data_IF_288681897134
#
_entry.id   IF_288681897134
#
_cell.length_a   1.000
_cell.length_b   1.000
_cell.length_c   1.000
_cell.angle_alpha   90.00
_cell.angle_beta   90.00
_cell.angle_gamma   90.00
#
_symmetry.space_group_name_H-M   'P 1'
#
loop_
_entity.id
_entity.type
_entity.pdbx_description
1 polymer ?
#
# COMPACT_ATOMS: atom_id res chain seq x y z
N UNK A 1 0.24 32.76 11.68
CA UNK A 1 1.23 31.75 12.65
C UNK A 1 2.36 32.25 12.21
N UNK A 2 3.16 32.49 13.68
CA UNK A 2 4.87 32.83 12.97
C UNK A 2 5.77 31.42 12.89
N UNK A 3 6.85 31.58 12.56
CA UNK A 3 7.30 30.33 12.20
C UNK A 3 8.06 30.08 13.25
N UNK A 4 8.21 30.23 14.90
CA UNK A 4 8.45 29.86 16.30
C UNK A 4 7.74 29.45 16.78
N UNK A 5 5.87 29.65 16.26
CA UNK A 5 4.73 29.08 16.94
C UNK A 5 4.85 27.95 16.61
N UNK A 6 4.95 27.99 14.97
CA UNK A 6 4.88 26.59 14.38
C UNK A 6 5.90 25.22 14.77
N UNK A 7 6.94 25.85 14.73
CA UNK A 7 8.32 24.73 15.29
C UNK A 7 7.88 24.58 16.96
N UNK A 8 7.10 25.01 17.42
CA UNK A 8 6.76 25.13 19.19
C UNK A 8 5.72 23.59 19.10
N UNK A 9 4.53 24.19 18.00
CA UNK A 9 3.51 23.17 18.25
C UNK A 9 3.27 22.13 17.16
N UNK A 10 4.60 22.20 16.01
CA UNK A 10 4.58 20.98 15.68
C UNK A 10 6.61 20.75 15.67
N UNK A 11 6.76 20.19 16.31
CA UNK A 11 8.05 19.89 16.85
C UNK A 11 8.73 18.98 15.99
N UNK A 12 7.59 18.10 15.30
CA UNK A 12 8.37 16.81 14.39
C UNK A 12 8.65 17.18 12.63
N UNK A 13 7.95 18.80 12.85
CA UNK A 13 7.80 19.32 11.69
C UNK A 13 7.08 18.49 10.35
N UNK A 14 5.92 17.69 10.62
CA UNK A 14 5.33 17.14 9.83
C UNK A 14 4.88 18.34 8.44
N UNK A 15 4.64 19.51 8.59
CA UNK A 15 4.17 20.30 7.67
C UNK A 15 5.44 20.44 6.86
N UNK A 16 6.81 20.43 7.31
CA UNK A 16 7.85 20.07 6.44
C UNK A 16 7.58 18.88 5.03
N UNK A 17 7.20 18.29 5.72
CA UNK A 17 6.67 16.47 5.04
C UNK A 17 5.43 17.06 4.38
N UNK A 18 4.35 17.74 4.10
CA UNK A 18 3.19 17.90 3.25
C UNK A 18 3.95 18.98 1.94
N UNK A 19 4.56 20.27 2.75
CA UNK A 19 5.17 21.21 1.55
C UNK A 19 6.12 20.73 0.87
N UNK A 20 6.65 19.10 1.21
CA UNK A 20 7.62 18.45 0.25
C UNK A 20 6.32 17.46 -0.97
N UNK A 21 5.30 17.00 -0.26
CA UNK A 21 4.59 16.14 -1.03
C UNK A 21 4.51 16.63 -2.25
N UNK A 22 3.86 17.38 -3.32
CA UNK A 22 4.38 17.41 -4.56
C UNK A 22 5.41 17.47 -5.07
N UNK A 23 6.52 17.12 -4.53
CA UNK A 23 8.08 16.98 -5.11
C UNK A 23 8.13 15.32 -5.07
N UNK A 24 7.75 15.21 -3.99
CA UNK A 24 7.60 13.52 -3.95
C UNK A 24 6.81 12.98 -4.56
N UNK A 25 5.85 13.27 -4.92
CA UNK A 25 4.95 12.63 -6.14
C UNK A 25 5.10 12.97 -7.14
N UNK A 26 5.81 14.29 -8.01
CA UNK A 26 6.82 14.12 -9.05
C UNK A 26 7.61 13.44 -9.29
N UNK A 27 8.22 13.19 -7.96
CA UNK A 27 9.59 12.29 -7.88
C UNK A 27 9.31 10.96 -7.99
N UNK A 28 8.15 10.18 -7.97
CA UNK A 28 7.57 8.99 -7.71
C UNK A 28 6.81 8.44 -9.03
N UNK A 29 6.08 9.58 -9.87
CA UNK A 29 6.00 9.52 -10.81
C UNK A 29 6.64 9.32 -12.11
N UNK A 30 7.48 9.83 -11.88
CA UNK A 30 8.85 10.24 -12.87
C UNK A 30 9.87 8.80 -12.64
N UNK A 31 9.64 7.91 -11.60
CA UNK A 31 10.39 7.33 -11.50
C UNK A 31 10.80 6.08 -12.50
N UNK A 32 11.78 5.45 -12.55
CA UNK A 32 11.67 4.62 -14.15
C UNK A 32 11.98 3.37 -13.67
N UNK A 33 10.36 2.65 -13.27
CA UNK A 33 10.25 1.46 -12.50
C UNK A 33 10.34 0.19 -13.52
N UNK A 34 11.19 -0.42 -13.17
CA UNK A 34 10.89 -1.92 -14.07
C UNK A 34 9.76 -2.58 -13.85
N UNK A 35 8.88 -2.75 -15.21
CA UNK A 35 7.89 -3.44 -15.34
C UNK A 35 7.41 -4.47 -14.83
N UNK A 36 6.57 -4.49 -13.74
CA UNK A 36 6.21 -6.07 -12.91
C UNK A 36 5.22 -6.63 -14.00
N UNK A 37 5.47 -7.53 -15.01
CA UNK A 37 4.84 -8.77 -15.87
C UNK A 37 4.09 -9.43 -15.34
N UNK A 38 2.93 -9.42 -14.44
CA UNK A 38 2.14 -10.71 -13.91
C UNK A 38 0.99 -10.82 -15.04
N UNK A 39 0.88 -11.76 -15.26
CA UNK A 39 -0.08 -12.43 -16.27
C UNK A 39 -1.23 -13.37 -15.45
N UNK A 40 -2.63 -13.35 -16.09
CA UNK A 40 -3.77 -14.01 -15.41
C UNK A 40 -3.65 -13.70 -14.19
N UNK A 41 -4.23 -12.26 -13.65
CA UNK A 41 -4.38 -12.00 -12.30
C UNK A 41 -6.09 -11.79 -12.32
N UNK A 42 -7.12 -12.58 -11.40
CA UNK A 42 -8.61 -11.69 -11.56
C UNK A 42 -8.33 -11.64 -10.24
N UNK A 43 -7.71 -11.62 -9.18
CA UNK A 43 -8.04 -11.06 -8.13
C UNK A 43 -6.80 -10.32 -7.18
N UNK A 44 -7.10 -9.24 -7.06
CA UNK A 44 -6.26 -8.54 -5.96
C UNK A 44 -6.46 -8.11 -4.59
N UNK A 45 -5.61 -8.72 -3.79
CA UNK A 45 -5.70 -7.97 -2.25
C UNK A 45 -4.32 -7.11 -1.87
N UNK A 46 -5.28 -5.91 -1.49
CA UNK A 46 -4.18 -5.08 -0.72
C UNK A 46 -4.24 -4.98 0.82
N UNK A 47 -3.87 -5.02 1.24
CA UNK A 47 -3.31 -5.18 2.93
C UNK A 47 -2.02 -4.04 3.01
N UNK A 48 -2.86 -3.49 4.48
CA UNK A 48 -2.29 -2.27 4.70
C UNK A 48 -2.87 -2.22 6.08
N UNK A 49 -2.41 -1.67 6.97
CA UNK A 49 -3.05 -0.83 8.49
C UNK A 49 -3.07 0.65 7.94
N UNK A 50 -4.02 1.51 8.37
CA UNK A 50 -4.33 2.91 8.75
C UNK A 50 -4.25 3.50 7.55
N UNK A 51 -3.43 4.29 7.10
CA UNK A 51 -3.34 5.34 5.99
C UNK A 51 -2.63 4.41 4.21
N UNK A 52 -2.31 3.21 4.85
CA UNK A 52 -1.54 2.23 4.30
C UNK A 52 -3.00 1.62 3.81
N UNK A 53 -4.02 0.99 4.76
CA UNK A 53 -4.95 0.18 4.09
C UNK A 53 -5.72 1.20 3.15
N UNK A 54 -5.95 2.56 3.51
CA UNK A 54 -6.74 3.71 2.80
C UNK A 54 -6.36 4.05 1.33
N UNK A 55 -5.19 3.61 1.09
CA UNK A 55 -4.36 3.77 -0.11
C UNK A 55 -5.76 1.93 -0.75
N UNK A 56 -5.36 0.83 -0.48
CA UNK A 56 -6.30 -0.45 -1.36
C UNK A 56 -7.62 0.29 -1.00
N UNK A 57 -8.35 1.02 -0.19
CA UNK A 57 -10.07 1.38 -0.20
C UNK A 57 -10.17 2.17 -1.80
N UNK A 58 -9.23 3.49 -2.01
CA UNK A 58 -8.93 3.97 -3.14
C UNK A 58 -8.90 3.36 -4.44
N UNK A 59 -7.70 2.01 -4.40
CA UNK A 59 -8.07 1.55 -5.75
C UNK A 59 -8.90 0.51 -5.35
N UNK A 60 -9.37 -0.11 -4.62
CA UNK A 60 -10.98 -0.70 -4.79
C UNK A 60 -11.87 -0.08 -6.00
N UNK A 61 -12.04 1.30 -5.32
CA UNK A 61 -12.90 2.03 -5.83
C UNK A 61 -12.56 2.32 -7.18
N UNK A 62 -11.20 2.93 -7.74
CA UNK A 62 -10.56 3.11 -8.89
C UNK A 62 -11.01 1.77 -10.14
N UNK A 63 -11.03 0.04 -9.63
CA UNK A 63 -10.70 -0.67 -10.31
C UNK A 63 -12.21 -1.41 -10.21
N UNK A 64 -13.28 -0.52 -9.62
CA UNK A 64 -14.79 -1.19 -9.37
C UNK A 64 -15.38 -1.73 -10.66
N UNK A 65 -15.32 -0.90 -11.90
CA UNK A 65 -15.86 -1.17 -13.01
C UNK A 65 -15.03 -2.11 -14.31
N UNK A 66 -13.76 -2.75 -13.42
CA UNK A 66 -12.99 -3.82 -14.28
C UNK A 66 -13.49 -4.64 -13.89
N UNK A 67 -13.18 -6.24 -14.63
CA UNK A 67 -13.47 -7.57 -14.54
C UNK A 67 -12.02 -7.85 -13.46
N UNK A 68 -11.77 -7.40 -12.42
CA UNK A 68 -11.14 -8.09 -10.89
C UNK A 68 -11.51 -7.38 -9.96
N UNK A 69 -11.66 -8.91 -9.60
CA UNK A 69 -11.93 -9.09 -7.97
C UNK A 69 -10.75 -8.30 -6.93
N UNK A 70 -11.26 -7.28 -6.26
CA UNK A 70 -10.66 -6.36 -5.18
C UNK A 70 -10.81 -6.69 -3.68
N UNK A 71 -10.12 -7.08 -3.02
CA UNK A 71 -10.71 -6.71 -1.07
C UNK A 71 -9.15 -6.23 -0.37
N UNK A 72 -9.59 -5.64 0.12
CA UNK A 72 -8.38 -5.02 1.31
C UNK A 72 -8.41 -5.45 2.85
N UNK A 73 -7.32 -5.53 2.81
CA UNK A 73 -7.15 -6.83 4.44
C UNK A 73 -6.54 -5.60 5.46
N UNK A 74 -7.45 -5.06 6.15
CA UNK A 74 -7.03 -4.42 7.43
C UNK A 74 -6.53 -5.45 8.96
N UNK A 75 -6.00 -6.50 8.85
CA UNK A 75 -5.41 -6.99 9.60
C UNK A 75 -4.86 -8.40 9.78
N UNK A 76 -4.46 -9.51 9.68
CA UNK A 76 -3.54 -10.36 9.88
C UNK A 76 -4.00 -11.51 8.97
N UNK A 77 -5.10 -12.13 8.42
CA UNK A 77 -5.27 -12.91 7.99
C UNK A 77 -5.63 -12.94 6.10
N UNK A 78 -5.08 -13.46 5.51
CA UNK A 78 -5.83 -13.40 3.91
C UNK A 78 -7.12 -13.64 3.92
N UNK A 79 -7.92 -13.58 2.84
CA UNK A 79 -8.98 -13.91 1.73
C UNK A 79 -8.84 -15.49 2.11
N UNK A 80 -10.04 -16.52 2.29
CA UNK A 80 -9.86 -18.19 1.67
C UNK A 80 -10.25 -17.70 0.47
N UNK A 81 -10.20 -16.72 -0.48
CA UNK A 81 -10.17 -16.65 -2.19
C UNK A 81 -9.26 -16.12 -2.43
N UNK A 82 -7.99 -16.60 -2.02
CA UNK A 82 -6.65 -16.40 -2.31
C UNK A 82 -6.37 -17.69 -2.84
N UNK A 83 -5.87 -17.71 -4.17
CA UNK A 83 -5.24 -18.40 -4.77
C UNK A 83 -4.06 -18.30 -6.00
N UNK A 84 -3.53 -19.00 -6.74
CA UNK A 84 -2.36 -18.75 -7.92
C UNK A 84 -2.61 -17.70 -8.73
N UNK A 85 -4.00 -16.96 -8.61
CA UNK A 85 -4.37 -16.06 -9.71
C UNK A 85 -4.04 -14.60 -9.35
N UNK A 86 -3.83 -15.09 -7.80
CA UNK A 86 -4.15 -13.63 -7.06
C UNK A 86 -2.62 -12.93 -6.60
N UNK A 87 -2.83 -11.43 -6.82
CA UNK A 87 -1.50 -10.52 -6.52
C UNK A 87 -2.10 -9.58 -4.97
N UNK A 88 -1.63 -10.32 -4.29
CA UNK A 88 -1.41 -9.49 -2.77
C UNK A 88 -0.08 -8.56 -3.08
N UNK A 89 -0.86 -7.37 -2.82
CA UNK A 89 -0.03 -5.95 -2.38
C UNK A 89 -0.10 -5.40 -1.26
N UNK A 90 1.38 -5.50 -1.05
CA UNK A 90 1.57 -5.26 0.67
C UNK A 90 1.70 -3.54 0.88
N UNK A 91 1.29 -3.09 1.86
CA UNK A 91 1.79 -1.47 1.87
C UNK A 91 2.05 -1.42 3.25
N UNK A 92 2.87 -0.64 3.48
CA UNK A 92 3.47 -0.36 5.01
C UNK A 92 4.98 0.68 5.37
N UNK A 93 4.17 2.11 5.73
CA UNK A 93 5.27 3.22 5.56
C UNK A 93 6.60 3.01 6.76
N UNK A 94 6.23 2.14 8.26
CA UNK A 94 7.29 1.55 9.07
C UNK A 94 7.78 0.26 8.84
N UNK A 95 7.21 -0.18 7.46
CA UNK A 95 8.06 -1.52 6.86
C UNK A 95 7.82 -2.64 7.85
N UNK A 96 7.51 -2.30 9.20
CA UNK A 96 7.15 -3.18 10.46
C UNK A 96 6.27 -3.58 10.61
N UNK A 97 4.83 -3.32 10.33
CA UNK A 97 3.31 -3.51 11.21
C UNK A 97 3.74 -5.68 10.93
N UNK A 98 3.09 -5.62 12.60
CA UNK A 98 3.03 -7.16 12.68
C UNK A 98 1.72 -7.74 11.90
N UNK A 99 1.06 -7.05 11.40
CA UNK A 99 -0.37 -7.67 10.26
C UNK A 99 0.33 -7.75 9.15
N UNK A 100 0.76 -6.75 8.60
CA UNK A 100 1.28 -6.47 6.72
C UNK A 100 2.71 -7.42 6.73
N UNK A 101 3.68 -7.58 8.37
CA UNK A 101 4.39 -8.79 8.10
C UNK A 101 4.08 -10.46 8.26
N UNK A 102 2.77 -10.46 8.64
CA UNK A 102 1.80 -11.62 8.90
C UNK A 102 1.50 -12.35 7.81
N UNK A 103 0.05 -11.01 6.80
CA UNK A 103 0.23 -11.49 5.73
C UNK A 103 1.16 -11.22 4.75
N UNK A 104 2.74 -11.14 4.55
CA UNK A 104 3.59 -10.95 4.16
C UNK A 104 4.02 -12.77 3.90
N UNK A 105 4.26 -13.43 5.26
CA UNK A 105 4.82 -14.75 5.78
C UNK A 105 4.06 -15.96 4.99
N UNK A 106 2.36 -15.65 4.28
CA UNK A 106 2.05 -16.74 3.24
C UNK A 106 2.18 -16.93 1.66
N UNK A 107 3.40 -16.09 1.67
CA UNK A 107 3.99 -16.18 0.58
C UNK A 107 4.74 -17.03 0.45
N UNK A 108 5.37 -17.56 1.83
CA UNK A 108 6.08 -19.07 1.88
C UNK A 108 5.39 -20.27 1.60
N UNK A 109 3.93 -19.77 1.31
CA UNK A 109 2.73 -21.20 1.75
C UNK A 109 1.68 -21.58 0.54
N UNK A 110 1.40 -19.95 -0.20
CA UNK A 110 0.65 -20.08 -0.97
C UNK A 110 1.44 -19.50 -2.45
N UNK A 111 0.64 -19.73 -3.77
CA UNK A 111 1.11 -19.88 -5.09
C UNK A 111 0.61 -18.58 -5.18
N UNK A 112 0.02 -17.73 -4.56
CA UNK A 112 -0.24 -16.21 -5.06
C UNK A 112 1.12 -15.44 -4.95
N UNK A 113 0.55 -14.38 -5.48
CA UNK A 113 1.97 -13.38 -6.25
C UNK A 113 2.22 -11.91 -4.84
N UNK A 114 2.90 -12.25 -4.59
CA UNK A 114 3.39 -10.98 -3.72
C UNK A 114 4.37 -9.63 -4.16
N UNK A 115 3.79 -8.32 -3.70
CA UNK A 115 4.45 -7.33 -3.76
C UNK A 115 4.41 -6.77 -2.89
N UNK A 116 5.87 -6.02 -2.33
CA UNK A 116 5.67 -5.05 -1.04
C UNK A 116 5.84 -3.90 -1.41
N UNK A 117 5.55 -2.44 -0.57
CA UNK A 117 5.82 -1.38 -0.64
C UNK A 117 5.93 -0.72 0.68
N UNK A 118 7.31 -0.18 1.08
CA UNK A 118 7.90 0.56 2.11
C UNK A 118 8.23 1.38 1.67
#
# INVERSE_FOLDING_TARGET
MNSKELERIDSEKMYEVYDKWPQTAKESYEMNLEKFNVKDVDHIVFAGMGGSGTIGDVMSSLLSKDDIHVSVVKGYLLPKTVDSNTLVVLTSISGNTDETLTVLKNNLKSNAKFIAFS
#
